data_IF_522769593877
#
_entry.id   IF_522769593877
#
_cell.length_a   1.000
_cell.length_b   1.000
_cell.length_c   1.000
_cell.angle_alpha   90.00
_cell.angle_beta   90.00
_cell.angle_gamma   90.00
#
_symmetry.space_group_name_H-M   'P 1'
#
loop_
_entity.id
_entity.type
_entity.pdbx_description
1 polymer ?
#
# COMPACT_ATOMS: atom_id res chain seq x y z
N UNK A 1 6.50 17.83 -19.95
CA UNK A 1 8.07 18.83 -20.31
C UNK A 1 9.26 18.07 -19.67
N UNK A 2 10.35 17.80 -19.92
CA UNK A 2 11.04 16.74 -19.34
C UNK A 2 12.45 18.64 -19.24
N UNK A 3 13.19 18.99 -18.35
CA UNK A 3 13.51 19.57 -17.86
C UNK A 3 15.18 19.38 -17.19
N UNK A 4 16.14 19.25 -17.46
CA UNK A 4 17.59 19.37 -16.63
C UNK A 4 17.36 19.80 -15.41
N UNK A 5 17.24 19.24 -14.19
CA UNK A 5 17.78 20.18 -13.16
C UNK A 5 19.09 20.80 -12.93
N UNK A 6 20.20 19.94 -13.85
CA UNK A 6 21.65 20.63 -12.80
C UNK A 6 22.56 20.12 -14.10
N UNK A 7 23.14 21.39 -14.73
CA UNK A 7 23.85 21.40 -15.82
C UNK A 7 25.05 20.53 -15.89
N UNK A 8 25.47 20.33 -14.36
CA UNK A 8 26.62 19.85 -14.22
C UNK A 8 26.44 18.33 -14.46
N UNK A 9 25.28 17.48 -14.23
CA UNK A 9 24.75 15.91 -14.45
C UNK A 9 24.79 15.52 -15.86
N UNK A 10 25.75 15.11 -16.65
CA UNK A 10 25.17 14.59 -17.98
C UNK A 10 23.96 13.21 -17.75
N UNK A 11 22.66 13.71 -18.67
CA UNK A 11 21.91 12.35 -18.46
C UNK A 11 21.55 12.35 -20.04
N UNK A 12 21.29 11.01 -20.46
CA UNK A 12 20.96 10.77 -21.64
C UNK A 12 19.31 9.96 -21.56
N UNK A 13 18.76 10.38 -22.74
CA UNK A 13 17.19 9.54 -22.93
C UNK A 13 17.47 8.72 -24.22
N UNK A 14 17.18 7.76 -24.02
CA UNK A 14 17.22 6.46 -25.68
C UNK A 14 16.25 7.05 -26.47
N UNK A 15 15.19 6.87 -26.05
CA UNK A 15 13.66 7.13 -26.16
C UNK A 15 12.95 7.45 -25.09
N UNK A 16 11.57 7.64 -25.50
CA UNK A 16 10.28 8.37 -25.12
C UNK A 16 9.40 7.35 -25.55
N UNK A 17 8.79 6.52 -24.78
CA UNK A 17 7.17 6.05 -25.28
C UNK A 17 6.07 6.48 -25.16
N UNK A 18 4.95 7.07 -25.77
CA UNK A 18 3.91 7.49 -24.86
C UNK A 18 2.29 6.44 -25.37
N UNK A 19 1.98 5.83 -24.18
CA UNK A 19 1.41 5.30 -24.46
C UNK A 19 -0.67 6.19 -24.11
N UNK A 20 -1.64 5.50 -24.80
CA UNK A 20 -2.92 5.94 -24.13
C UNK A 20 -3.29 5.37 -22.85
N UNK A 21 -3.28 5.98 -21.90
CA UNK A 21 -3.59 6.07 -20.43
C UNK A 21 -4.84 4.97 -20.44
N UNK A 22 -5.13 4.02 -19.90
CA UNK A 22 -6.30 2.88 -19.36
C UNK A 22 -7.82 4.23 -19.22
N UNK A 23 -8.72 3.65 -19.74
CA UNK A 23 -10.01 4.33 -19.60
C UNK A 23 -10.44 4.02 -17.98
N UNK A 24 -10.44 4.96 -17.51
CA UNK A 24 -11.09 5.26 -15.74
C UNK A 24 -12.02 3.99 -15.80
N UNK A 25 -12.18 3.38 -14.10
CA UNK A 25 -12.58 2.32 -13.81
C UNK A 25 -14.00 3.07 -13.48
N UNK A 26 -15.36 3.13 -13.49
CA UNK A 26 -16.40 3.71 -13.60
C UNK A 26 -16.70 3.54 -12.08
N UNK A 27 -17.47 4.05 -11.15
CA UNK A 27 -18.17 3.87 -10.11
C UNK A 27 -19.38 2.74 -11.02
N UNK A 28 -19.54 1.62 -9.87
CA UNK A 28 -20.39 0.70 -9.45
C UNK A 28 -21.49 1.07 -8.84
N UNK A 29 -22.92 0.23 -9.24
CA UNK A 29 -23.92 0.61 -8.99
C UNK A 29 -24.28 0.24 -7.62
N UNK A 30 -23.23 -0.49 -6.53
CA UNK A 30 -23.67 -1.03 -5.61
C UNK A 30 -22.03 -0.35 -4.69
N UNK A 31 -22.13 1.13 -4.49
CA UNK A 31 -20.57 1.45 -3.97
C UNK A 31 -21.09 3.22 -4.08
N UNK A 32 -20.60 3.54 -2.91
CA UNK A 32 -20.42 4.51 -2.05
C UNK A 32 -19.15 5.48 -2.66
N UNK A 33 -19.84 6.58 -3.57
CA UNK A 33 -18.60 7.56 -3.63
C UNK A 33 -17.89 8.58 -2.27
N UNK A 34 -16.67 8.71 -2.16
CA UNK A 34 -16.17 9.51 -1.31
C UNK A 34 -16.18 10.86 -1.09
N UNK A 35 -17.00 11.38 -2.50
CA UNK A 35 -17.66 12.73 -2.72
C UNK A 35 -19.04 12.51 -1.99
N UNK A 36 -19.67 11.64 -2.16
CA UNK A 36 -20.66 11.67 -1.30
C UNK A 36 -21.15 12.00 -0.05
N UNK A 37 -19.33 11.84 0.66
CA UNK A 37 -19.39 12.23 2.17
C UNK A 37 -18.26 13.21 2.20
N UNK A 38 -17.90 14.31 1.23
CA UNK A 38 -17.48 15.43 1.42
C UNK A 38 -15.83 15.35 1.03
N UNK A 39 -15.54 14.41 0.23
CA UNK A 39 -14.24 14.56 -0.34
C UNK A 39 -14.13 15.34 -1.33
N UNK A 40 -12.71 16.55 -1.57
CA UNK A 40 -12.59 16.98 -2.92
C UNK A 40 -11.16 16.82 -3.26
N UNK A 41 -11.70 16.43 -4.58
CA UNK A 41 -10.31 16.38 -5.41
C UNK A 41 -9.97 17.63 -6.09
N UNK A 42 -8.52 17.25 -6.00
CA UNK A 42 -7.55 18.62 -6.28
C UNK A 42 -7.46 19.37 -5.68
N UNK A 43 -7.76 19.44 -4.60
CA UNK A 43 -7.41 20.91 -3.60
C UNK A 43 -6.31 20.52 -2.24
N UNK A 44 -6.61 21.38 -1.38
CA UNK A 44 -5.46 21.09 -0.40
C UNK A 44 -6.28 20.65 1.05
N UNK A 45 -7.61 19.90 0.46
CA UNK A 45 -8.63 19.67 1.90
C UNK A 45 -7.95 18.70 2.25
N UNK A 46 -8.51 18.14 4.04
CA UNK A 46 -8.28 16.38 4.08
C UNK A 46 -9.39 15.91 4.30
N UNK A 47 -9.15 14.55 3.35
CA UNK A 47 -10.24 14.16 2.93
C UNK A 47 -10.79 12.88 3.76
N UNK A 48 -9.51 12.51 4.80
CA UNK A 48 -9.36 11.65 5.77
C UNK A 48 -10.81 11.14 6.10
N UNK A 49 -11.37 11.84 6.79
CA UNK A 49 -13.27 11.94 7.34
C UNK A 49 -13.86 11.54 6.31
N UNK A 50 -13.82 11.81 5.58
CA UNK A 50 -14.53 11.62 4.25
C UNK A 50 -14.77 9.62 3.68
N UNK A 51 -13.35 9.63 3.43
CA UNK A 51 -12.87 8.41 3.51
C UNK A 51 -13.59 7.33 4.47
N UNK A 52 -13.20 7.51 5.82
CA UNK A 52 -13.92 6.70 7.18
C UNK A 52 -15.06 6.74 6.98
N UNK A 53 -16.29 8.17 6.73
CA UNK A 53 -17.55 7.89 6.40
C UNK A 53 -17.64 7.26 5.61
N UNK A 54 -17.64 6.73 4.53
CA UNK A 54 -17.64 6.47 3.44
C UNK A 54 -17.40 4.83 3.74
N UNK A 55 -16.18 4.12 4.28
CA UNK A 55 -16.03 2.90 4.98
C UNK A 55 -16.82 2.58 5.92
N UNK A 56 -17.28 3.31 6.78
CA UNK A 56 -18.66 3.08 7.85
C UNK A 56 -19.75 2.79 7.50
N UNK A 57 -20.25 4.05 6.18
CA UNK A 57 -21.55 3.09 5.67
C UNK A 57 -21.29 2.01 4.47
N UNK A 58 -20.21 1.87 4.39
CA UNK A 58 -19.90 0.54 3.56
C UNK A 58 -19.82 -0.98 4.13
N UNK A 59 -19.35 -0.41 5.20
CA UNK A 59 -19.51 -1.45 6.46
C UNK A 59 -20.86 -2.13 7.08
N UNK A 60 -21.58 -0.67 6.71
CA UNK A 60 -23.38 -0.94 7.46
C UNK A 60 -23.81 -1.69 6.27
N UNK A 61 -23.92 -1.04 5.12
CA UNK A 61 -24.88 -1.79 3.83
C UNK A 61 -24.21 -2.92 3.33
N UNK A 62 -22.97 -3.05 3.13
CA UNK A 62 -22.52 -4.37 2.62
C UNK A 62 -22.07 -3.68 1.22
N UNK A 63 -22.02 -2.68 0.91
CA UNK A 63 -21.40 -2.16 -0.49
C UNK A 63 -20.01 -1.52 -0.65
N UNK A 64 -19.65 -1.33 -1.67
CA UNK A 64 -18.01 -0.92 -1.68
C UNK A 64 -18.09 0.32 -1.66
N UNK A 65 -16.85 0.82 -1.18
CA UNK A 65 -16.18 2.60 -1.33
C UNK A 65 -15.40 2.72 -2.56
N UNK A 66 -15.51 3.66 -3.51
CA UNK A 66 -15.16 4.01 -4.74
C UNK A 66 -14.40 5.59 -4.70
N UNK A 67 -13.39 5.93 -5.52
CA UNK A 67 -12.41 6.92 -4.83
C UNK A 67 -12.57 7.83 -6.42
N UNK A 68 -13.35 8.34 -7.29
CA UNK A 68 -13.33 8.80 -8.47
C UNK A 68 -11.99 9.32 -8.36
N UNK A 69 -11.61 9.56 -9.77
CA UNK A 69 -10.73 10.65 -10.24
C UNK A 69 -10.47 11.88 -9.97
N UNK A 70 -9.10 11.82 -9.45
CA UNK A 70 -8.24 12.84 -8.94
C UNK A 70 -7.03 12.93 -7.67
N UNK A 71 -6.88 13.80 -7.08
CA UNK A 71 -5.88 13.71 -6.03
C UNK A 71 -6.52 14.11 -4.76
N UNK A 72 -6.79 13.16 -4.07
CA UNK A 72 -7.45 13.14 -2.74
C UNK A 72 -5.94 13.58 -1.03
N UNK A 73 -6.25 14.47 -0.52
CA UNK A 73 -5.23 14.21 0.28
C UNK A 73 -5.56 13.76 1.91
N UNK A 74 -4.73 13.54 2.63
CA UNK A 74 -4.85 12.85 3.48
C UNK A 74 -3.63 13.23 4.62
N UNK A 75 -3.81 13.98 5.79
CA UNK A 75 -2.92 14.33 6.76
C UNK A 75 -2.49 13.67 8.05
N UNK A 76 -3.02 12.46 7.71
CA UNK A 76 -2.50 11.35 9.26
C UNK A 76 -2.63 9.81 8.47
N UNK A 77 -3.03 8.87 9.27
CA UNK A 77 -2.67 7.52 8.95
C UNK A 77 -4.30 7.15 8.67
N UNK A 78 -4.87 6.64 7.68
CA UNK A 78 -6.40 6.04 7.58
C UNK A 78 -6.33 4.23 8.02
N UNK A 79 -7.15 4.60 9.68
CA UNK A 79 -6.92 3.13 9.76
C UNK A 79 -8.60 2.47 10.17
N UNK A 80 -8.52 1.50 8.98
CA UNK A 80 -9.88 0.72 9.13
C UNK A 80 -10.41 -0.73 9.58
N UNK A 81 -10.82 -0.95 10.03
CA UNK A 81 -11.20 -2.76 10.50
C UNK A 81 -12.22 -2.86 9.91
N UNK A 82 -12.06 -4.00 9.42
CA UNK A 82 -13.16 -4.32 8.44
C UNK A 82 -13.71 -6.11 7.93
N UNK A 83 -14.73 -6.35 7.89
CA UNK A 83 -14.82 -7.78 7.13
C UNK A 83 -15.48 -7.62 5.52
N UNK A 84 -15.00 -8.25 4.91
CA UNK A 84 -15.67 -8.02 2.94
C UNK A 84 -15.96 -6.33 2.78
N UNK A 85 -14.78 -5.34 2.88
CA UNK A 85 -14.81 -4.50 2.47
C UNK A 85 -13.68 -4.44 1.02
N UNK A 86 -14.48 -3.23 -0.02
CA UNK A 86 -14.29 -3.24 -1.37
C UNK A 86 -13.77 -1.80 -1.39
N UNK A 87 -12.52 -1.27 -1.75
CA UNK A 87 -11.91 0.17 -2.08
C UNK A 87 -11.58 -0.02 -3.03
N UNK A 88 -11.80 0.90 -4.41
CA UNK A 88 -11.36 0.79 -5.55
C UNK A 88 -11.55 2.22 -5.90
N UNK A 89 -10.22 2.62 -6.44
CA UNK A 89 -10.16 3.93 -7.20
C UNK A 89 -10.53 3.77 -8.81
N UNK A 90 -10.30 5.04 -9.54
CA UNK A 90 -10.79 4.94 -10.85
C UNK A 90 -9.63 4.33 -11.50
N UNK A 91 -8.39 4.07 -10.86
CA UNK A 91 -7.19 3.31 -11.76
C UNK A 91 -5.95 4.06 -11.57
N UNK A 92 -4.49 3.29 -11.53
CA UNK A 92 -3.44 4.13 -11.02
C UNK A 92 -3.26 5.20 -11.79
N UNK A 93 -3.65 5.83 -12.92
CA UNK A 93 -3.55 7.14 -13.59
C UNK A 93 -4.22 8.37 -12.83
N UNK A 94 -5.58 7.94 -12.42
CA UNK A 94 -6.66 8.90 -12.54
C UNK A 94 -7.20 9.06 -10.58
N UNK A 95 -6.84 8.10 -9.80
CA UNK A 95 -6.80 8.20 -8.56
C UNK A 95 -5.43 8.35 -7.78
N UNK A 96 -5.29 9.67 -6.78
CA UNK A 96 -4.20 9.62 -6.16
C UNK A 96 -4.57 9.57 -4.71
N UNK A 97 -4.11 8.83 -3.82
CA UNK A 97 -4.39 9.40 -2.60
C UNK A 97 -2.65 9.31 -2.44
N UNK A 98 -2.95 11.04 -1.51
CA UNK A 98 -1.55 11.80 -1.53
C UNK A 98 -1.78 12.31 0.32
N UNK A 99 -0.34 11.23 0.61
CA UNK A 99 -0.49 12.20 2.13
C UNK A 99 0.42 12.49 2.51
N UNK A 100 0.13 13.86 3.07
CA UNK A 100 0.89 15.27 3.38
C UNK A 100 1.86 15.48 4.57
N UNK A 101 1.54 14.68 5.59
CA UNK A 101 2.46 14.66 6.27
C UNK A 101 3.73 13.90 6.18
N UNK A 102 4.81 14.60 7.24
CA UNK A 102 6.25 13.96 6.53
C UNK A 102 6.93 13.47 8.00
N UNK A 103 5.63 13.04 8.80
CA UNK A 103 6.20 12.92 10.44
C UNK A 103 5.76 11.35 10.43
N UNK A 104 6.04 10.64 11.34
CA UNK A 104 6.53 9.36 11.92
C UNK A 104 4.89 9.39 12.02
N UNK A 105 3.77 8.09 11.59
CA UNK A 105 2.77 7.26 11.75
C UNK A 105 1.97 8.46 10.77
N UNK A 106 2.23 9.39 10.00
CA UNK A 106 1.59 10.28 9.02
C UNK A 106 0.85 10.11 8.66
N UNK A 107 0.91 8.65 7.87
CA UNK A 107 0.37 8.55 6.76
C UNK A 107 0.07 7.28 6.67
N UNK A 108 -0.70 6.27 5.04
CA UNK A 108 -1.07 5.18 4.79
C UNK A 108 -2.26 4.50 5.70
N UNK A 109 -2.39 3.56 5.18
CA UNK A 109 -3.73 2.97 5.46
C UNK A 109 -3.40 1.67 6.49
N UNK A 110 -3.85 1.43 7.36
CA UNK A 110 -3.79 0.69 8.17
C UNK A 110 -4.62 -0.18 8.43
N UNK A 111 -4.60 -1.50 8.07
CA UNK A 111 -6.00 -2.61 8.31
C UNK A 111 -5.91 -3.04 10.02
N UNK A 112 -6.64 -3.02 10.44
CA UNK A 112 -6.94 -3.60 11.93
C UNK A 112 -6.98 -5.38 12.04
N UNK A 113 -6.65 -5.31 13.40
CA UNK A 113 -6.46 -6.71 13.85
C UNK A 113 -7.83 -7.47 13.44
N UNK A 114 -9.11 -6.86 13.44
CA UNK A 114 -10.33 -8.26 12.90
C UNK A 114 -10.65 -7.86 11.44
N UNK A 115 -9.47 -7.27 10.57
CA UNK A 115 -9.60 -7.12 8.83
C UNK A 115 -9.96 -8.50 8.45
N UNK A 116 -10.53 -8.89 7.47
CA UNK A 116 -11.07 -10.28 6.48
C UNK A 116 -10.97 -9.63 5.42
N UNK A 117 -11.11 -10.07 4.51
CA UNK A 117 -11.78 -10.62 2.78
C UNK A 117 -12.01 -8.86 2.65
N UNK A 118 -10.70 -7.75 2.50
CA UNK A 118 -10.14 -6.76 1.76
C UNK A 118 -9.97 -7.31 0.66
N UNK A 119 -10.52 -5.98 0.04
CA UNK A 119 -9.98 -5.91 -1.57
C UNK A 119 -9.76 -4.06 -1.51
N UNK A 120 -8.48 -4.30 -1.75
CA UNK A 120 -7.85 -2.50 -2.30
C UNK A 120 -7.55 -2.84 -3.77
N UNK A 121 -7.71 -1.57 -4.73
CA UNK A 121 -7.78 -2.03 -6.05
C UNK A 121 -7.80 -0.59 -7.00
N UNK A 122 -6.68 -0.23 -7.79
CA UNK A 122 -7.34 0.98 -9.06
C UNK A 122 -6.79 2.16 -8.50
N UNK A 123 -5.79 2.44 -7.96
CA UNK A 123 -5.20 3.57 -7.15
C UNK A 123 -3.80 3.98 -6.90
N UNK A 124 -3.27 4.72 -7.00
CA UNK A 124 -2.16 5.15 -6.65
C UNK A 124 -1.94 6.16 -5.04
N UNK A 125 -0.72 5.31 -4.32
CA UNK A 125 -0.64 5.96 -3.25
C UNK A 125 0.78 7.05 -3.12
N UNK A 126 1.07 7.54 -2.94
CA UNK A 126 1.88 8.46 -2.51
C UNK A 126 2.38 9.37 -1.18
N UNK A 127 3.56 10.15 -0.61
CA UNK A 127 3.61 10.37 0.50
C UNK A 127 4.63 11.92 0.21
N UNK A 128 4.77 12.97 1.08
CA UNK A 128 5.87 14.00 1.20
C UNK A 128 6.47 13.08 2.18
N UNK A 129 6.54 11.94 2.59
CA UNK A 129 7.94 11.77 3.12
C UNK A 129 9.57 11.46 2.26
N UNK A 130 10.28 12.64 2.96
CA UNK A 130 11.65 12.73 2.47
C UNK A 130 12.89 12.09 2.50
N UNK A 131 12.33 11.16 4.00
CA UNK A 131 14.03 10.61 4.53
C UNK A 131 13.25 9.47 6.01
N UNK A 132 13.65 8.57 5.36
CA UNK A 132 13.46 7.33 6.67
C UNK A 132 14.39 7.54 7.68
N UNK A 133 12.82 7.20 8.71
CA UNK A 133 12.87 7.42 10.13
C UNK A 133 13.58 6.54 10.93
N UNK A 134 15.38 6.16 10.99
CA UNK A 134 15.77 5.75 11.42
C UNK A 134 15.30 4.12 12.15
N UNK A 135 15.46 3.54 12.93
CA UNK A 135 15.00 1.95 12.75
C UNK A 135 13.40 1.47 12.64
N UNK A 136 12.39 2.39 12.87
CA UNK A 136 11.28 1.93 13.17
C UNK A 136 10.29 1.67 12.05
N UNK A 137 10.76 2.22 10.68
CA UNK A 137 10.11 1.89 9.66
C UNK A 137 8.52 2.17 9.63
N UNK A 138 8.18 3.56 10.59
CA UNK A 138 6.85 3.83 11.05
C UNK A 138 5.89 4.26 10.03
N UNK A 139 6.26 4.57 8.82
CA UNK A 139 5.29 5.42 7.58
C UNK A 139 5.17 4.13 6.14
N UNK A 140 4.69 3.30 6.51
CA UNK A 140 4.00 2.53 5.40
C UNK A 140 2.81 2.85 5.38
N UNK A 141 2.80 2.33 3.42
CA UNK A 141 1.73 2.67 3.00
C UNK A 141 0.62 1.88 2.79
N UNK A 142 0.44 0.65 3.20
CA UNK A 142 -0.32 -0.50 3.60
C UNK A 142 0.04 -1.36 5.00
N UNK A 143 -0.34 -1.57 5.59
CA UNK A 143 -0.18 -2.49 6.71
C UNK A 143 -0.84 -2.76 7.24
N UNK A 144 -0.67 -3.91 8.81
CA UNK A 144 -1.70 -4.34 9.36
C UNK A 144 -1.90 -5.72 8.99
N UNK A 145 -2.95 -6.20 9.34
CA UNK A 145 -3.39 -7.51 9.91
C UNK A 145 -4.88 -7.70 8.08
N UNK A 146 -4.84 -8.75 6.90
CA UNK A 146 -5.37 -8.48 6.22
C UNK A 146 -6.43 -9.93 6.39
N UNK A 147 -5.78 -10.56 6.95
CA UNK A 147 -7.38 -11.52 7.76
C UNK A 147 -6.82 -12.93 6.71
N UNK A 148 -8.19 -13.11 6.11
CA UNK A 148 -8.48 -14.22 5.17
C UNK A 148 -9.05 -13.73 3.81
N UNK A 149 -8.40 -13.99 2.76
CA UNK A 149 -9.06 -13.98 1.69
C UNK A 149 -8.72 -12.59 0.83
N UNK A 150 -8.34 -11.69 1.44
CA UNK A 150 -7.76 -10.42 1.25
C UNK A 150 -6.93 -10.46 -0.33
N UNK A 151 -7.21 -9.37 -0.61
CA UNK A 151 -6.35 -8.94 -2.64
C UNK A 151 -6.19 -7.45 -1.86
N UNK A 152 -5.28 -7.27 -3.22
CA UNK A 152 -4.35 -6.27 -3.31
C UNK A 152 -4.31 -6.24 -5.13
N UNK A 153 -4.90 -5.35 -5.61
CA UNK A 153 -4.44 -5.42 -6.82
C UNK A 153 -4.57 -4.20 -7.47
N UNK A 154 -3.69 -4.28 -8.79
CA UNK A 154 -3.45 -2.66 -9.86
C UNK A 154 -3.78 -1.64 -9.07
N UNK A 155 -2.29 -1.70 -8.41
CA UNK A 155 -2.29 -0.15 -7.82
C UNK A 155 -0.97 -0.23 -7.77
N UNK A 156 -0.61 1.29 -7.47
CA UNK A 156 0.61 1.76 -7.38
C UNK A 156 1.20 2.77 -6.10
N UNK A 157 2.50 2.50 -5.19
CA UNK A 157 2.76 3.04 -3.90
C UNK A 157 4.21 3.20 -4.21
N UNK A 158 4.08 4.16 -4.14
CA UNK A 158 5.95 4.83 -3.86
C UNK A 158 5.89 6.32 -2.50
N UNK A 159 7.08 6.71 -2.83
CA UNK A 159 8.15 7.45 -1.53
C UNK A 159 6.70 7.23 -0.24
N UNK A 160 6.83 6.48 -0.03
CA UNK A 160 6.68 5.83 1.88
C UNK A 160 7.70 5.39 2.04
N UNK A 161 7.97 5.08 3.95
CA UNK A 161 9.09 4.35 4.37
C UNK A 161 8.99 3.02 3.77
N UNK A 162 8.18 2.08 3.70
CA UNK A 162 8.15 0.65 3.51
C UNK A 162 6.69 0.83 2.49
N UNK A 163 6.54 0.30 1.54
CA UNK A 163 5.49 -0.12 0.48
C UNK A 163 4.23 -0.94 1.51
N UNK A 164 4.42 -2.01 1.73
CA UNK A 164 3.12 -2.68 2.28
C UNK A 164 4.23 -3.88 3.46
N UNK A 165 3.85 -3.57 4.73
CA UNK A 165 4.39 -3.80 5.64
C UNK A 165 3.26 -4.90 6.32
N UNK A 166 3.02 -6.61 5.84
CA UNK A 166 1.59 -7.15 6.16
C UNK A 166 2.50 -7.75 7.38
N UNK A 167 1.59 -7.99 9.04
CA UNK A 167 1.51 -8.23 10.14
C UNK A 167 0.27 -7.92 11.05
N UNK A 168 0.35 -8.21 12.00
CA UNK A 168 0.01 -8.22 13.29
C UNK A 168 0.83 -7.66 14.56
N UNK A 169 0.84 -6.33 15.11
CA UNK A 169 1.76 -6.42 16.28
C UNK A 169 0.46 -5.71 17.57
N UNK A 170 -0.37 -7.28 17.78
CA UNK A 170 -1.21 -6.81 18.74
C UNK A 170 -0.49 -7.59 20.18
N UNK A 171 0.36 -6.34 21.43
CA UNK A 171 0.86 -6.98 22.39
C UNK A 171 0.09 -7.67 23.51
N UNK A 172 -1.25 -7.73 23.37
CA UNK A 172 -2.12 -8.80 24.35
C UNK A 172 -2.20 -9.90 24.21
N UNK A 173 -1.39 -10.51 23.14
CA UNK A 173 -1.41 -12.08 22.54
C UNK A 173 -2.27 -12.58 22.06
N UNK A 174 -3.21 -11.54 21.63
CA UNK A 174 -4.27 -12.51 20.68
C UNK A 174 -4.07 -12.13 19.26
N UNK A 175 -3.33 -12.03 19.08
CA UNK A 175 -2.30 -11.97 17.04
C UNK A 175 -3.63 -12.93 16.50
N UNK A 176 -3.75 -12.04 15.54
CA UNK A 176 -4.29 -12.37 13.98
C UNK A 176 -3.13 -12.51 12.80
N UNK A 177 -3.58 -13.60 11.71
CA UNK A 177 -2.45 -13.88 11.07
C UNK A 177 -3.08 -13.67 9.35
N UNK A 178 -2.60 -12.71 8.44
CA UNK A 178 -2.64 -12.60 7.29
C UNK A 178 -2.62 -14.35 6.77
N UNK A 179 -3.70 -14.47 5.99
CA UNK A 179 -3.78 -16.06 5.39
C UNK A 179 -4.22 -16.02 4.14
N UNK A 180 -3.80 -16.17 2.93
CA UNK A 180 -4.04 -16.29 1.67
C UNK A 180 -4.22 -14.93 0.88
N UNK A 181 -3.30 -13.99 1.65
CA UNK A 181 -3.40 -12.62 0.71
C UNK A 181 -3.32 -12.92 -1.23
N UNK A 182 -3.49 -12.27 -1.59
CA UNK A 182 -2.85 -11.89 -2.59
C UNK A 182 -2.49 -10.55 -3.51
N UNK A 183 -1.23 -10.12 -3.33
CA UNK A 183 -0.98 -9.08 -3.51
C UNK A 183 -0.55 -9.27 -5.87
N UNK A 184 -0.97 -8.73 -6.80
CA UNK A 184 -0.97 -8.69 -7.50
C UNK A 184 -1.07 -7.30 -8.63
N UNK A 185 -0.51 -7.50 -9.77
CA UNK A 185 -0.29 -6.19 -10.95
C UNK A 185 -0.10 -4.57 -10.01
N UNK A 186 0.96 -5.16 -8.96
CA UNK A 186 1.53 -3.72 -8.18
C UNK A 186 2.57 -3.46 -8.62
N UNK A 187 2.31 -2.06 -8.48
CA UNK A 187 4.21 -0.81 -8.61
C UNK A 187 3.92 -0.77 -7.26
N UNK A 188 5.12 -0.93 -7.29
CA UNK A 188 6.01 -0.55 -5.71
C UNK A 188 6.97 0.00 -5.80
N UNK A 189 7.78 0.82 -5.71
CA UNK A 189 8.60 1.40 -5.90
C UNK A 189 8.92 2.92 -5.09
N UNK A 190 10.90 3.14 -5.27
CA UNK A 190 10.97 4.55 -4.68
C UNK A 190 10.50 4.60 -3.12
N UNK A 191 10.81 3.55 -2.04
CA UNK A 191 10.37 3.60 -0.95
C UNK A 191 11.46 3.83 -0.36
N UNK A 192 11.58 4.13 1.04
CA UNK A 192 13.00 3.85 1.54
C UNK A 192 13.73 3.14 2.29
N UNK A 193 12.43 2.19 2.97
CA UNK A 193 12.73 0.79 3.42
C UNK A 193 12.35 -0.18 2.18
N UNK A 194 11.40 -1.03 2.16
CA UNK A 194 11.26 -2.52 1.91
C UNK A 194 9.83 -2.22 1.01
N UNK A 195 10.35 -2.49 -0.35
CA UNK A 195 8.72 -2.85 -1.08
C UNK A 195 7.52 -3.59 -0.02
N UNK A 196 7.78 -5.27 -0.56
CA UNK A 196 6.77 -5.49 0.06
C UNK A 196 7.37 -6.35 1.49
N UNK A 197 6.66 -6.46 2.91
CA UNK A 197 7.58 -7.64 3.65
C UNK A 197 6.43 -8.25 4.03
N UNK A 198 6.12 -9.63 4.30
CA UNK A 198 5.35 -10.50 5.15
C UNK A 198 6.17 -10.75 6.37
N UNK A 199 5.27 -10.48 7.26
CA UNK A 199 5.69 -10.01 9.11
C UNK A 199 4.76 -10.43 9.41
N UNK A 200 5.20 -11.48 10.63
CA UNK A 200 4.30 -11.80 11.87
C UNK A 200 3.30 -12.96 11.81
N UNK A 201 3.48 -13.97 11.15
CA UNK A 201 3.14 -15.06 10.65
C UNK A 201 2.10 -15.16 9.29
N UNK A 202 2.30 -13.89 8.67
CA UNK A 202 1.64 -13.97 7.28
C UNK A 202 1.80 -15.36 6.55
N UNK A 203 0.59 -16.35 6.16
CA UNK A 203 0.98 -17.28 5.70
C UNK A 203 -0.03 -17.31 4.43
N UNK A 204 0.18 -18.53 3.19
CA UNK A 204 -0.52 -18.92 2.59
C UNK A 204 -0.28 -17.88 1.09
N UNK A 205 0.43 -16.62 1.42
CA UNK A 205 0.09 -15.47 0.69
C UNK A 205 0.87 -15.68 -0.50
N UNK A 206 0.84 -14.75 -1.43
CA UNK A 206 1.29 -14.75 -2.83
C UNK A 206 1.07 -13.11 -3.24
N UNK A 207 2.67 -12.63 -3.71
CA UNK A 207 2.89 -11.76 -4.45
C UNK A 207 3.59 -11.76 -6.10
N UNK A 208 2.43 -11.61 -7.39
CA UNK A 208 2.86 -12.24 -8.40
C UNK A 208 2.40 -11.16 -9.06
N UNK A 209 2.89 -10.88 -10.28
CA UNK A 209 2.98 -10.02 -11.97
C UNK A 209 3.19 -8.73 -11.48
N UNK A 210 4.43 -8.62 -10.32
CA UNK A 210 4.51 -7.14 -10.06
C UNK A 210 5.27 -6.63 -10.25
N UNK A 211 5.98 -5.43 -10.30
CA UNK A 211 6.60 -4.24 -10.56
C UNK A 211 7.51 -3.82 -8.97
N UNK A 212 8.95 -4.32 -8.60
CA UNK A 212 8.84 -3.76 -7.10
C UNK A 212 10.63 -3.03 -7.25
N UNK A 213 10.86 -1.59 -7.79
CA UNK A 213 11.47 -1.16 -8.22
C UNK A 213 12.21 -0.10 -7.23
N UNK A 214 13.67 0.38 -6.72
CA UNK A 214 13.83 1.68 -6.72
C UNK A 214 13.88 1.21 -4.61
N UNK A 215 13.63 0.43 -4.62
CA UNK A 215 13.28 0.18 -2.89
C UNK A 215 14.51 0.49 -1.89
N UNK A 216 14.32 1.29 -1.04
CA UNK A 216 16.03 1.50 0.02
C UNK A 216 16.10 0.38 0.68
N UNK A 217 15.42 -0.74 0.86
CA UNK A 217 16.01 -2.12 1.75
C UNK A 217 15.68 -3.23 1.07
N UNK A 218 14.81 -4.35 1.20
CA UNK A 218 14.40 -5.45 0.30
C UNK A 218 13.30 -5.23 -0.21
N UNK A 219 13.56 -5.82 -1.79
CA UNK A 219 12.54 -5.46 -2.48
C UNK A 219 10.86 -6.68 -1.83
N UNK A 220 10.79 -7.27 -1.95
CA UNK A 220 10.45 -8.56 -1.02
C UNK A 220 10.44 -9.06 -0.06
N UNK A 221 10.50 -9.27 1.20
CA UNK A 221 10.78 -9.74 2.23
C UNK A 221 9.79 -10.92 3.03
N UNK A 222 10.29 -11.73 3.74
CA UNK A 222 9.51 -12.41 4.85
C UNK A 222 10.86 -12.48 6.04
N UNK A 223 9.34 -12.07 6.89
CA UNK A 223 10.51 -11.64 7.96
C UNK A 223 9.56 -11.72 8.94
N UNK A 224 10.04 -13.53 9.64
CA UNK A 224 9.63 -13.79 11.30
C UNK A 224 10.75 -13.43 12.14
N UNK A 225 9.83 -12.31 13.19
CA UNK A 225 10.18 -11.63 14.27
C UNK A 225 10.10 -12.43 15.73
N UNK A 226 10.25 -13.68 15.70
CA UNK A 226 10.40 -14.62 17.04
C UNK A 226 11.07 -14.27 17.74
N UNK A 227 12.49 -13.28 17.49
CA UNK A 227 13.64 -13.16 18.21
C UNK A 227 13.23 -11.57 19.16
N UNK A 228 12.50 -10.93 18.65
CA UNK A 228 11.42 -9.55 19.33
C UNK A 228 11.01 -9.46 20.42
N UNK A 229 10.30 -10.89 20.85
CA UNK A 229 9.46 -10.95 21.65
C UNK A 229 8.13 -10.85 21.56
N UNK A 230 7.65 -10.67 20.37
CA UNK A 230 6.52 -11.24 19.96
C UNK A 230 6.15 -12.57 19.81
N UNK A 231 5.22 -12.79 19.92
CA UNK A 231 4.68 -14.63 19.95
C UNK A 231 3.94 -15.04 18.82
N UNK A 232 4.69 -14.01 18.12
CA UNK A 232 4.56 -14.32 16.24
C UNK A 232 4.23 -15.80 15.74
N UNK A 233 3.70 -16.45 14.85
CA UNK A 233 4.03 -17.88 14.41
C UNK A 233 5.03 -17.29 13.04
N UNK A 234 5.82 -18.48 12.99
CA UNK A 234 6.67 -18.38 11.74
C UNK A 234 5.68 -18.47 10.43
N UNK A 235 6.35 -17.19 9.09
CA UNK A 235 5.25 -17.39 8.07
C UNK A 235 5.76 -18.48 6.92
N UNK A 236 4.83 -19.12 6.72
CA UNK A 236 4.25 -20.40 6.07
C UNK A 236 3.90 -20.52 4.37
N UNK A 237 4.50 -21.13 3.63
CA UNK A 237 3.67 -21.31 2.13
C UNK A 237 3.70 -19.75 1.79
N UNK A 238 4.59 -19.01 1.91
CA UNK A 238 4.40 -17.58 0.78
C UNK A 238 5.05 -17.72 -0.50
N UNK A 239 4.62 -17.18 -1.49
CA UNK A 239 4.93 -17.32 -2.77
C UNK A 239 5.39 -15.50 -3.59
N UNK A 240 6.17 -15.67 -4.29
CA UNK A 240 6.75 -14.66 -5.30
C UNK A 240 6.89 -15.19 -6.50
N UNK A 241 5.80 -15.08 -7.17
CA UNK A 241 5.57 -15.43 -8.64
C UNK A 241 5.85 -14.32 -9.62
N UNK A 242 6.41 -14.21 -10.55
CA UNK A 242 6.26 -13.85 -11.71
C UNK A 242 6.61 -12.13 -11.36
N UNK A 243 7.66 -12.05 -11.05
CA UNK A 243 7.76 -10.60 -10.57
C UNK A 243 9.47 -10.24 -11.23
N UNK A 244 9.11 -8.74 -11.18
CA UNK A 244 10.29 -8.03 -11.94
C UNK A 244 10.98 -7.30 -10.41
N UNK A 245 11.82 -7.39 -10.01
CA UNK A 245 12.63 -6.76 -8.71
C UNK A 245 13.88 -6.17 -9.31
N UNK A 246 14.26 -4.90 -9.43
CA UNK A 246 15.14 -4.22 -10.18
C UNK A 246 15.62 -3.03 -9.25
N UNK A 247 16.50 -2.47 -9.28
CA UNK A 247 17.63 -1.24 -8.67
C UNK A 247 17.02 -0.88 -7.46
N UNK A 248 17.41 -2.09 -6.20
CA UNK A 248 17.13 -2.08 -4.76
C UNK A 248 18.52 -1.44 -4.49
N UNK A 249 18.86 -0.09 -4.00
CA UNK A 249 20.12 0.69 -3.74
C UNK A 249 20.60 0.65 -2.18
N UNK A 250 20.46 -0.42 -1.16
CA UNK A 250 20.61 -1.23 0.27
C UNK A 250 20.85 -2.43 0.41
N UNK A 251 19.50 -2.62 -0.20
CA UNK A 251 19.72 -4.53 0.41
C UNK A 251 18.86 -5.44 -0.90
N UNK A 252 18.65 -6.47 -0.32
CA UNK A 252 18.18 -7.69 -1.37
C UNK A 252 16.96 -7.62 -2.10
N UNK A 253 17.18 -7.91 -3.67
CA UNK A 253 15.99 -8.15 -4.18
C UNK A 253 14.78 -9.05 -3.42
N UNK A 254 15.41 -10.09 -2.79
CA UNK A 254 14.42 -11.02 -1.72
C UNK A 254 15.28 -11.11 -0.88
N UNK A 255 14.09 -10.92 0.70
CA UNK A 255 15.13 -11.12 1.36
C UNK A 255 13.83 -12.18 2.35
N UNK A 256 14.93 -13.00 3.00
CA UNK A 256 14.38 -14.16 3.85
C UNK A 256 14.64 -14.14 5.24
N UNK A 257 14.37 -14.07 6.61
CA UNK A 257 14.82 -13.84 7.31
C UNK A 257 13.59 -15.23 8.50
N UNK A 258 13.71 -15.82 8.47
CA UNK A 258 13.26 -16.92 8.91
C UNK A 258 12.24 -17.51 8.38
N UNK A 259 10.97 -18.79 9.01
CA UNK A 259 10.40 -19.01 8.75
C UNK A 259 10.08 -20.16 9.29
#
# INVERSE_FOLDING_TARGET
LVKKKDDNVPYGIDFIELEQAPVPVAQGENSISILDKGASANDDSDDTAALLAAVEEAKASGKSVYIPEGCFNFDKQVNIEADNLKISGAGVWHTQLHFTSDKRYGGGIVFGHNSNGIELSNLYMDSNLTSRYNEDAQYKAISGTLGKDSKIHDIWVQHFEVGMWIGDYDQTGNMKYTDGLVVENARIRNNLADGINFAQGTKNSTVKNSNIRGNGDDGLAIWSSISDGTNAAAEENNKFLNNTIESGWRAAGIGIFGG
#
